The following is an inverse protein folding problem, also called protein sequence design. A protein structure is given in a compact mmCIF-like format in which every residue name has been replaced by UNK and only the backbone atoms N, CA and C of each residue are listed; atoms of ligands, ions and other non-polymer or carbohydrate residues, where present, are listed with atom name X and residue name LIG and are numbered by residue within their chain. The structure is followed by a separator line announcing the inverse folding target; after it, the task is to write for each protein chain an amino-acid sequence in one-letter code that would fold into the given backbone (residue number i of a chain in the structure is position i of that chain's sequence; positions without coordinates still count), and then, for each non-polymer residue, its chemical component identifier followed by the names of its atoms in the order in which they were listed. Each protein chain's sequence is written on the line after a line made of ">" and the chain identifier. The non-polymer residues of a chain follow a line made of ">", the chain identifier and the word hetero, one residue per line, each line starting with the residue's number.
data_IF_734792193252
#
_entry.id   IF_734792193252
#
_cell.length_a   1.000
_cell.length_b   1.000
_cell.length_c   1.000
_cell.angle_alpha   90.00
_cell.angle_beta   90.00
_cell.angle_gamma   90.00
#
_symmetry.space_group_name_H-M   'P 1'
#
loop_
_entity.id
_entity.type
_entity.pdbx_description
1 polymer ?
#
# COMPACT_ATOMS: atom_id res chain seq x y z
N UNK A 1 -12.04 -14.04 -1.45
CA UNK A 1 -10.99 -14.84 -1.06
C UNK A 1 -12.25 -16.21 -0.60
N UNK A 2 -12.89 -15.60 0.19
CA UNK A 2 -13.88 -16.82 1.16
C UNK A 2 -14.68 -17.67 0.00
N UNK A 3 -15.63 -17.14 -0.63
CA UNK A 3 -16.09 -17.91 -1.50
C UNK A 3 -15.67 -18.68 -2.49
N UNK A 4 -14.16 -18.41 -2.90
CA UNK A 4 -13.38 -19.33 -4.07
C UNK A 4 -13.15 -20.72 -2.75
N UNK A 5 -12.49 -20.04 -1.72
CA UNK A 5 -11.68 -21.70 -0.39
C UNK A 5 -13.63 -22.36 -0.25
N UNK A 6 -14.26 -22.11 -0.02
CA UNK A 6 -15.40 -22.48 -0.26
C UNK A 6 -15.81 -23.26 -1.30
N UNK A 7 -15.27 -23.07 -2.60
CA UNK A 7 -16.36 -23.66 -3.68
C UNK A 7 -15.59 -24.79 -3.86
N UNK A 8 -14.64 -25.38 -3.29
CA UNK A 8 -13.94 -26.79 -3.28
C UNK A 8 -13.26 -26.71 -4.95
N UNK A 9 -12.66 -25.57 -4.96
CA UNK A 9 -11.55 -25.52 -6.04
C UNK A 9 -10.25 -25.81 -5.42
N UNK A 10 -9.80 -26.70 -6.48
CA UNK A 10 -8.27 -27.33 -6.09
C UNK A 10 -7.18 -26.51 -7.10
N UNK A 11 -6.54 -25.39 -6.04
CA UNK A 11 -5.54 -24.58 -6.71
C UNK A 11 -4.47 -25.48 -6.94
N UNK A 12 -4.35 -26.68 -6.74
CA UNK A 12 -2.84 -27.46 -6.51
C UNK A 12 -3.12 -27.81 -8.25
N UNK A 13 -4.04 -28.44 -8.94
CA UNK A 13 -4.11 -29.12 -10.10
C UNK A 13 -4.08 -28.16 -11.21
N UNK A 14 -4.63 -26.75 -10.97
CA UNK A 14 -4.51 -25.09 -11.15
C UNK A 14 -3.65 -24.89 -11.31
N UNK A 15 -2.42 -24.72 -10.43
CA UNK A 15 -1.14 -24.30 -10.23
C UNK A 15 0.21 -25.60 -10.99
N UNK A 16 -0.38 -26.66 -11.56
CA UNK A 16 0.26 -27.62 -11.51
C UNK A 16 0.54 -27.98 -13.67
N UNK A 17 -1.27 -27.59 -13.64
CA UNK A 17 -1.45 -27.13 -15.20
C UNK A 17 -0.86 -26.32 -15.99
N UNK A 18 -1.02 -24.98 -15.44
CA UNK A 18 -0.21 -23.52 -15.64
C UNK A 18 1.40 -23.64 -15.67
N UNK A 19 1.82 -24.55 -14.59
CA UNK A 19 3.26 -24.75 -14.42
C UNK A 19 3.95 -23.66 -14.24
N UNK A 20 5.30 -23.43 -15.41
CA UNK A 20 6.30 -22.28 -15.23
C UNK A 20 6.07 -21.05 -16.12
N UNK A 21 4.78 -21.41 -16.59
CA UNK A 21 3.96 -20.06 -17.50
C UNK A 21 4.03 -18.72 -16.74
N UNK A 22 4.45 -17.97 -17.74
CA UNK A 22 5.08 -15.91 -17.38
C UNK A 22 2.96 -15.94 -17.25
N UNK A 23 3.52 -15.71 -15.74
CA UNK A 23 2.12 -14.75 -15.25
C UNK A 23 1.90 -13.27 -15.85
N UNK A 24 1.14 -12.87 -17.11
CA UNK A 24 1.64 -11.63 -17.26
C UNK A 24 0.22 -10.35 -16.26
N UNK A 25 0.67 -9.83 -15.98
CA UNK A 25 -0.23 -8.88 -14.44
C UNK A 25 0.02 -6.79 -14.82
N UNK A 26 -0.67 -6.53 -14.43
CA UNK A 26 -0.32 -4.98 -14.14
C UNK A 26 -0.90 -4.50 -13.00
N UNK A 27 0.12 -3.96 -12.21
CA UNK A 27 0.17 -3.65 -11.36
C UNK A 27 0.60 -5.05 -10.22
N UNK A 28 1.00 -5.68 -10.24
CA UNK A 28 1.20 -7.31 -9.60
C UNK A 28 0.92 -7.20 -8.02
N UNK A 29 1.72 -6.06 -7.48
CA UNK A 29 1.80 -5.81 -5.65
C UNK A 29 0.29 -5.95 -5.61
N UNK A 30 -0.44 -5.40 -6.51
CA UNK A 30 -1.95 -5.36 -5.47
C UNK A 30 -2.26 -7.05 -5.46
N UNK A 31 -2.24 -7.48 -6.67
CA UNK A 31 -2.98 -9.14 -6.51
C UNK A 31 -2.38 -10.48 -6.24
N UNK A 32 -0.92 -10.10 -5.79
CA UNK A 32 -0.04 -11.24 -5.62
C UNK A 32 -0.68 -11.65 -3.90
N UNK A 33 -0.66 -10.94 -3.14
CA UNK A 33 -1.23 -11.10 -2.06
C UNK A 33 -2.10 -11.93 -1.70
N UNK A 34 -3.71 -11.81 -2.78
CA UNK A 34 -4.55 -12.55 -2.79
C UNK A 34 -4.69 -13.72 -3.30
N UNK A 35 -3.90 -13.71 -4.07
CA UNK A 35 -3.15 -14.94 -4.96
C UNK A 35 -2.11 -15.84 -3.94
N UNK A 36 -1.30 -14.97 -2.88
CA UNK A 36 -0.86 -16.12 -1.91
C UNK A 36 -2.63 -16.53 -0.82
N UNK A 37 -3.20 -15.74 -0.54
CA UNK A 37 -4.00 -16.11 0.30
C UNK A 37 -5.34 -17.49 -0.35
N UNK A 38 -5.07 -17.70 -1.55
CA UNK A 38 -6.08 -18.86 -1.96
C UNK A 38 -5.21 -20.13 -2.87
N UNK A 39 -3.82 -19.86 -2.38
CA UNK A 39 -2.78 -20.99 -2.76
C UNK A 39 -2.48 -20.60 -4.41
N UNK A 40 -2.13 -19.92 -5.04
CA UNK A 40 -1.93 -19.73 -6.44
C UNK A 40 -0.67 -19.58 -6.53
N UNK A 41 0.67 -19.87 -7.39
CA UNK A 41 1.84 -19.77 -7.16
C UNK A 41 2.21 -19.70 -8.44
N UNK A 42 2.61 -17.98 -9.17
CA UNK A 42 3.14 -17.80 -9.63
C UNK A 42 4.61 -18.26 -9.66
N UNK A 43 5.22 -18.71 -11.16
CA UNK A 43 6.57 -18.79 -10.76
C UNK A 43 7.83 -17.72 -11.88
N UNK A 44 6.98 -17.36 -12.49
CA UNK A 44 7.17 -16.12 -13.83
C UNK A 44 5.96 -14.89 -13.44
N UNK A 45 6.69 -14.09 -14.11
CA UNK A 45 5.92 -12.88 -13.86
C UNK A 45 6.53 -11.60 -15.15
N UNK A 46 5.48 -11.35 -15.73
CA UNK A 46 5.70 -10.01 -16.32
C UNK A 46 4.71 -8.66 -15.78
N UNK A 47 5.36 -7.63 -15.34
CA UNK A 47 4.28 -6.71 -14.90
C UNK A 47 4.33 -5.79 -15.68
N UNK A 48 3.11 -4.98 -16.47
CA UNK A 48 2.90 -4.64 -17.40
C UNK A 48 3.18 -2.89 -16.72
N UNK A 49 2.91 -2.73 -16.10
CA UNK A 49 2.97 -1.55 -15.00
C UNK A 49 4.60 -0.94 -15.11
N UNK A 50 5.13 -1.85 -14.41
CA UNK A 50 6.75 -2.02 -13.92
C UNK A 50 7.40 -2.00 -15.30
N UNK A 51 6.85 -2.66 -16.45
CA UNK A 51 7.89 -2.17 -18.20
C UNK A 51 7.43 -0.74 -18.52
N UNK A 52 6.11 -0.59 -18.41
CA UNK A 52 5.72 1.08 -18.60
C UNK A 52 6.42 2.37 -18.10
N UNK A 53 6.36 1.97 -16.47
CA UNK A 53 7.14 2.92 -16.04
C UNK A 53 9.03 2.80 -16.11
N UNK A 54 9.45 1.92 -16.38
CA UNK A 54 11.00 1.30 -16.85
C UNK A 54 11.24 2.48 -18.23
N UNK A 55 10.21 2.18 -18.99
CA UNK A 55 10.14 2.60 -20.20
C UNK A 55 10.07 4.45 -20.29
N UNK A 56 9.92 4.65 -19.49
CA UNK A 56 9.75 6.25 -18.94
C UNK A 56 8.58 6.98 -19.51
N UNK A 57 7.39 6.30 -19.57
CA UNK A 57 6.16 6.34 -19.93
C UNK A 57 5.41 7.21 -18.11
N UNK A 58 5.29 8.72 -18.61
CA UNK A 58 4.21 9.42 -17.49
C UNK A 58 2.98 9.11 -16.97
N UNK A 59 2.01 8.52 -18.05
CA UNK A 59 1.22 7.55 -17.12
C UNK A 59 1.11 6.11 -17.61
N UNK A 60 1.10 5.33 -16.71
CA UNK A 60 1.15 3.86 -16.40
C UNK A 60 0.22 2.96 -16.14
N UNK A 61 -0.84 3.72 -15.96
CA UNK A 61 -2.02 2.56 -15.22
C UNK A 61 -2.66 1.89 -16.97
N UNK A 62 -3.37 1.37 -16.22
CA UNK A 62 -3.70 -0.29 -17.55
C UNK A 62 -4.50 0.85 -19.14
N UNK A 63 -5.04 1.28 -18.47
CA UNK A 63 -5.99 2.27 -19.75
C UNK A 63 -5.18 3.19 -20.64
N UNK A 64 -3.77 3.84 -20.25
CA UNK A 64 -3.18 4.82 -20.71
C UNK A 64 -1.98 3.78 -21.17
N UNK A 65 -1.73 2.74 -20.83
CA UNK A 65 -0.69 1.93 -21.28
C UNK A 65 -1.22 1.76 -22.49
N UNK A 66 -2.82 1.05 -22.56
CA UNK A 66 -3.17 0.00 -23.76
C UNK A 66 -3.31 1.26 -24.74
N UNK A 67 -3.85 2.59 -24.51
CA UNK A 67 -4.34 3.83 -25.67
C UNK A 67 -2.47 4.07 -26.13
N UNK A 68 -1.65 3.86 -25.72
CA UNK A 68 -0.40 4.53 -25.84
C UNK A 68 0.30 3.19 -27.10
N UNK A 69 0.15 2.06 -26.99
CA UNK A 69 0.81 0.60 -27.42
C UNK A 69 -0.55 0.30 -28.44
N UNK A 70 -1.81 0.25 -27.96
CA UNK A 70 -2.82 -0.39 -28.84
C UNK A 70 -3.39 0.40 -29.90
N UNK A 71 -3.69 2.09 -29.23
CA UNK A 71 -4.52 3.13 -29.57
C UNK A 71 -6.11 2.73 -29.20
N UNK A 72 -5.88 1.79 -27.96
CA UNK A 72 -7.33 1.22 -27.59
C UNK A 72 -7.87 1.84 -26.15
N UNK A 73 -8.97 2.63 -26.03
CA UNK A 73 -9.51 3.93 -24.97
C UNK A 73 -10.51 2.70 -24.12
N UNK A 74 -9.93 2.49 -22.79
CA UNK A 74 -10.60 1.47 -21.93
C UNK A 74 -11.51 2.45 -21.32
N UNK A 75 -12.81 2.09 -20.65
CA UNK A 75 -13.60 2.86 -20.25
C UNK A 75 -13.29 2.68 -18.71
N UNK A 76 -13.33 3.30 -17.91
CA UNK A 76 -13.12 3.69 -16.39
C UNK A 76 -14.45 3.13 -15.44
N UNK A 77 -15.25 2.38 -16.21
CA UNK A 77 -16.33 2.12 -15.35
C UNK A 77 -16.23 1.36 -14.03
N UNK A 78 -16.69 1.03 -13.11
CA UNK A 78 -16.70 -0.07 -12.15
C UNK A 78 -15.49 -0.43 -11.21
N UNK A 79 -14.28 0.72 -11.13
CA UNK A 79 -12.96 0.60 -10.50
C UNK A 79 -13.32 0.50 -9.09
N UNK A 80 -14.72 1.70 -8.33
CA UNK A 80 -14.74 1.60 -6.92
C UNK A 80 -16.19 1.00 -6.98
N UNK A 81 -16.72 0.14 -7.53
CA UNK A 81 -17.69 -1.13 -7.34
C UNK A 81 -17.30 -2.16 -6.37
N UNK A 82 -18.58 -2.66 -5.58
CA UNK A 82 -18.29 -3.43 -4.45
C UNK A 82 -18.37 -5.15 -4.98
N UNK A 83 -17.20 -5.00 -5.26
CA UNK A 83 -16.72 -6.80 -6.38
C UNK A 83 -17.39 -7.80 -5.27
N UNK A 84 -17.87 -7.81 -4.00
CA UNK A 84 -18.52 -8.37 -2.96
C UNK A 84 -19.50 -9.16 -3.96
N UNK A 85 -20.13 -7.87 -4.22
CA UNK A 85 -21.80 -8.41 -4.82
C UNK A 85 -21.64 -9.99 -5.88
N UNK A 86 -23.29 -10.24 -5.39
CA UNK A 86 -23.32 -11.86 -5.86
C UNK A 86 -24.72 -11.81 -6.55
N UNK A 87 -25.05 -12.43 -7.95
CA UNK A 87 -24.44 -12.48 -8.87
C UNK A 87 -23.54 -11.16 -9.25
N UNK A 88 -22.42 -11.42 -10.34
CA UNK A 88 -21.69 -10.16 -10.65
C UNK A 88 -22.39 -9.70 -11.71
N UNK A 89 -22.65 -8.45 -11.95
CA UNK A 89 -23.64 -8.05 -13.17
C UNK A 89 -22.86 -8.48 -14.64
N UNK A 90 -23.05 -8.14 -15.56
CA UNK A 90 -22.61 -8.88 -16.68
C UNK A 90 -21.34 -7.50 -17.11
N UNK A 91 -21.57 -6.56 -17.20
CA UNK A 91 -21.03 -5.05 -17.15
C UNK A 91 -19.97 -5.41 -16.68
N UNK A 92 -19.85 -5.52 -15.51
CA UNK A 92 -18.62 -5.79 -14.31
C UNK A 92 -17.43 -6.93 -14.81
N UNK A 93 -18.80 -8.40 -15.42
CA UNK A 93 -17.67 -8.99 -15.81
C UNK A 93 -17.14 -8.84 -17.50
N UNK A 94 -17.58 -8.14 -18.00
CA UNK A 94 -16.88 -7.28 -19.67
C UNK A 94 -15.76 -6.15 -19.24
N UNK A 95 -15.84 -5.62 -18.42
CA UNK A 95 -14.90 -5.10 -17.91
C UNK A 95 -14.05 -5.80 -17.19
N UNK A 96 -13.90 -6.85 -16.02
CA UNK A 96 -13.00 -7.65 -15.56
C UNK A 96 -12.31 -8.37 -17.08
N UNK A 97 -13.00 -8.56 -17.83
CA UNK A 97 -12.15 -9.26 -18.60
C UNK A 97 -11.65 -8.34 -19.63
N UNK A 98 -11.86 -7.50 -20.00
CA UNK A 98 -11.00 -6.24 -20.61
C UNK A 98 -9.87 -5.79 -20.38
N UNK A 99 -10.00 -6.26 -18.74
CA UNK A 99 -8.56 -6.08 -17.70
C UNK A 99 -7.40 -6.76 -18.30
N UNK A 100 -7.59 -8.28 -18.62
CA UNK A 100 -6.94 -8.86 -19.03
C UNK A 100 -6.45 -9.26 -20.20
N UNK A 101 -7.55 -9.16 -21.22
CA UNK A 101 -7.92 -9.47 -22.79
C UNK A 101 -6.40 -8.58 -23.43
N UNK A 102 -6.50 -7.91 -23.21
CA UNK A 102 -5.28 -7.16 -23.79
C UNK A 102 -4.07 -7.22 -23.53
N UNK A 103 -3.85 -8.23 -22.33
CA UNK A 103 -2.16 -8.19 -21.74
C UNK A 103 -1.28 -8.92 -22.44
N UNK A 104 -1.98 -10.04 -23.27
CA UNK A 104 -0.54 -10.48 -24.28
C UNK A 104 -0.17 -9.99 -24.87
N UNK A 105 -1.09 -9.12 -25.91
CA UNK A 105 -0.62 -8.08 -26.80
C UNK A 105 0.54 -7.03 -26.32
N UNK A 106 0.11 -6.61 -25.35
CA UNK A 106 0.69 -5.41 -24.40
C UNK A 106 1.85 -5.88 -23.92
N UNK A 107 1.68 -7.11 -23.57
CA UNK A 107 3.42 -7.96 -22.93
C UNK A 107 4.59 -7.60 -24.22
N UNK A 108 4.04 -8.29 -25.37
CA UNK A 108 4.97 -8.30 -26.87
C UNK A 108 5.20 -7.01 -27.06
N UNK A 109 4.47 -6.09 -26.84
CA UNK A 109 5.01 -5.20 -27.59
C UNK A 109 5.99 -4.15 -26.45
N UNK A 110 5.61 -4.15 -25.38
CA UNK A 110 6.86 -3.75 -24.37
C UNK A 110 7.79 -4.52 -24.29
N UNK A 111 7.81 -5.80 -23.81
CA UNK A 111 9.15 -6.14 -24.26
C UNK A 111 10.02 -6.15 -25.53
N UNK A 112 9.73 -5.66 -26.57
CA UNK A 112 10.15 -5.04 -27.54
C UNK A 112 10.57 -3.75 -27.91
N UNK A 113 10.26 -2.91 -26.87
CA UNK A 113 10.58 -1.73 -26.58
C UNK A 113 11.74 -1.72 -25.48
N UNK A 114 11.41 -2.82 -24.40
CA UNK A 114 12.62 -3.08 -23.47
C UNK A 114 13.76 -3.29 -24.17
N UNK A 115 13.76 -3.79 -24.90
CA UNK A 115 14.78 -4.58 -25.84
C UNK A 115 15.49 -3.83 -26.68
N UNK A 116 14.29 -2.58 -27.32
CA UNK A 116 15.31 -1.53 -27.84
C UNK A 116 15.72 -0.57 -27.39
N UNK A 117 15.43 -0.37 -25.82
CA UNK A 117 16.22 0.61 -25.02
C UNK A 117 17.35 0.00 -24.07
N UNK A 118 17.19 -1.49 -24.17
CA UNK A 118 18.15 -2.26 -23.12
C UNK A 118 17.73 -2.21 -22.06
N UNK A 119 16.84 -2.48 -21.50
CA UNK A 119 16.05 -2.50 -20.28
C UNK A 119 15.58 -4.07 -19.98
N UNK A 120 15.69 -4.54 -21.13
CA UNK A 120 14.81 -6.13 -20.46
C UNK A 120 15.16 -7.01 -19.15
N UNK A 121 16.90 -6.94 -19.31
CA UNK A 121 17.44 -7.45 -18.29
C UNK A 121 16.89 -6.31 -17.33
N UNK A 122 16.95 -5.07 -16.54
CA UNK A 122 16.66 -4.55 -15.91
C UNK A 122 14.90 -4.69 -15.11
N UNK A 123 13.97 -4.98 -16.31
CA UNK A 123 12.39 -5.17 -16.04
C UNK A 123 12.46 -6.67 -15.65
N UNK A 124 13.42 -7.63 -15.99
CA UNK A 124 13.51 -9.32 -15.51
C UNK A 124 14.09 -8.93 -14.02
N UNK A 125 14.49 -8.10 -13.79
CA UNK A 125 15.11 -7.88 -12.15
C UNK A 125 13.88 -7.60 -11.40
N UNK A 126 13.42 -6.65 -11.53
CA UNK A 126 12.31 -6.27 -11.07
C UNK A 126 11.19 -6.65 -11.15
N UNK A 127 10.71 -7.51 -12.10
CA UNK A 127 9.77 -8.76 -12.20
C UNK A 127 9.86 -10.03 -11.09
N UNK A 128 11.38 -10.02 -10.96
CA UNK A 128 11.68 -11.22 -10.38
C UNK A 128 11.74 -10.84 -8.69
N UNK A 129 11.94 -9.68 -8.46
CA UNK A 129 12.20 -8.94 -6.81
C UNK A 129 10.66 -8.89 -6.72
N UNK A 130 9.61 -8.35 -7.48
CA UNK A 130 8.11 -8.14 -7.52
C UNK A 130 7.74 -9.25 -6.94
N UNK A 131 7.73 -10.76 -7.72
CA UNK A 131 6.86 -11.42 -7.12
C UNK A 131 7.47 -12.26 -6.20
N UNK A 132 9.00 -12.27 -5.82
CA UNK A 132 9.31 -12.39 -4.73
C UNK A 132 8.94 -12.28 -3.22
N UNK A 133 9.11 -10.60 -3.69
CA UNK A 133 8.50 -9.75 -2.20
C UNK A 133 6.74 -9.67 -2.25
N UNK A 134 6.23 -10.08 -3.20
CA UNK A 134 5.00 -10.38 -3.50
C UNK A 134 4.38 -11.06 -2.57
N UNK A 135 4.55 -12.55 -3.08
CA UNK A 135 4.54 -13.73 -2.40
C UNK A 135 5.09 -14.03 -1.14
N UNK A 136 5.67 -12.92 -0.06
CA UNK A 136 5.82 -12.87 1.36
C UNK A 136 4.71 -13.09 1.95
N UNK A 137 4.62 -13.88 3.19
CA UNK A 137 3.66 -13.04 4.09
C UNK A 137 3.70 -12.03 4.52
N UNK A 138 2.83 -10.78 4.09
CA UNK A 138 2.70 -9.54 5.18
C UNK A 138 2.74 -9.81 6.34
N UNK A 139 3.82 -9.87 7.02
CA UNK A 139 3.48 -9.85 8.77
C UNK A 139 2.68 -8.65 9.15
N UNK A 140 1.46 -9.23 9.89
CA UNK A 140 0.49 -7.65 10.17
C UNK A 140 1.13 -6.71 10.61
N UNK A 141 0.93 -5.36 10.94
CA UNK A 141 1.21 -4.93 12.00
C UNK A 141 1.58 -4.79 13.17
N UNK A 142 2.69 -5.24 14.29
CA UNK A 142 2.71 -5.92 15.38
C UNK A 142 1.68 -5.06 16.34
N UNK A 143 1.13 -3.87 16.11
CA UNK A 143 -0.17 -3.35 16.78
C UNK A 143 -0.84 -2.74 15.85
N UNK A 144 -2.28 -3.34 15.15
CA UNK A 144 -2.75 -2.83 14.20
C UNK A 144 -3.71 -1.29 14.25
N UNK A 145 -4.14 -1.53 15.80
CA UNK A 145 -4.88 -0.30 16.06
C UNK A 145 -4.07 0.77 15.94
N UNK A 146 -2.83 1.14 15.90
CA UNK A 146 -1.91 2.30 15.70
C UNK A 146 -1.93 2.34 14.07
N UNK A 147 -2.71 1.48 13.39
CA UNK A 147 -2.72 1.80 11.47
C UNK A 147 -3.83 3.24 11.77
N UNK A 148 -4.93 3.69 12.58
CA UNK A 148 -6.07 4.40 12.81
C UNK A 148 -5.28 5.61 12.00
N UNK A 149 -6.34 6.38 11.03
CA UNK A 149 -5.78 7.43 9.99
C UNK A 149 -5.82 8.50 11.40
N UNK A 150 -4.76 9.60 11.43
CA UNK A 150 -4.78 10.69 12.44
C UNK A 150 -4.37 10.20 13.93
N UNK A 151 -3.95 9.11 14.54
CA UNK A 151 -3.68 8.56 15.72
C UNK A 151 -3.00 9.18 16.25
N UNK A 152 -1.57 9.24 15.38
CA UNK A 152 -0.82 10.86 16.03
C UNK A 152 -1.54 11.80 16.89
N UNK A 153 -2.28 12.14 17.08
CA UNK A 153 -3.02 13.30 17.46
C UNK A 153 -3.46 13.10 18.84
N UNK A 154 -3.51 12.08 19.10
CA UNK A 154 -3.33 11.23 20.41
C UNK A 154 -2.44 11.28 20.98
N UNK A 155 -0.86 11.46 20.66
CA UNK A 155 0.67 10.81 21.04
C UNK A 155 0.65 11.29 22.61
N UNK A 156 0.35 12.39 23.22
CA UNK A 156 -0.10 12.98 24.29
C UNK A 156 -0.62 11.83 25.68
N UNK A 157 -2.00 11.82 25.04
CA UNK A 157 -3.27 11.52 25.88
C UNK A 157 -3.87 10.27 25.94
N UNK A 158 -2.56 9.48 26.54
CA UNK A 158 -2.73 8.18 26.49
C UNK A 158 -4.24 7.93 27.37
N UNK A 159 -5.13 8.36 27.93
CA UNK A 159 -6.80 8.10 27.55
C UNK A 159 -7.49 8.21 26.73
N UNK A 160 -6.94 8.96 26.06
CA UNK A 160 -7.70 8.85 24.22
C UNK A 160 -7.13 7.56 23.31
N UNK A 161 -5.65 7.46 23.60
CA UNK A 161 -5.33 5.96 23.01
C UNK A 161 -6.11 4.75 24.00
N UNK A 162 -6.63 4.69 25.09
CA UNK A 162 -7.21 3.57 25.04
C UNK A 162 -8.70 3.32 24.69
N UNK A 163 -9.52 4.54 24.78
CA UNK A 163 -10.74 4.80 23.81
C UNK A 163 -10.54 4.45 22.64
N UNK A 164 -9.53 4.69 21.78
CA UNK A 164 -9.22 4.55 20.31
C UNK A 164 -8.95 3.22 20.45
N UNK A 165 -8.12 2.34 20.92
CA UNK A 165 -7.89 0.98 21.00
C UNK A 165 -8.97 0.04 21.40
N UNK A 166 -9.71 0.56 21.83
CA UNK A 166 -10.88 -0.60 22.38
C UNK A 166 -12.09 -0.17 21.52
N UNK A 167 -12.16 0.80 20.78
CA UNK A 167 -12.96 1.48 19.85
C UNK A 167 -12.73 0.64 18.40
N UNK A 168 -11.45 0.52 18.00
CA UNK A 168 -10.73 -0.35 17.05
C UNK A 168 -10.77 -1.69 16.96
N UNK A 169 -10.55 -2.39 18.56
CA UNK A 169 -10.69 -3.30 18.91
C UNK A 169 -12.41 -4.49 18.38
N UNK A 170 -13.30 -3.28 19.12
CA UNK A 170 -14.67 -4.02 18.82
C UNK A 170 -15.40 -3.74 17.46
N UNK A 171 -14.71 -2.92 16.39
CA UNK A 171 -15.62 -2.46 15.09
C UNK A 171 -14.53 -3.61 14.39
N UNK A 172 -13.51 -3.97 14.78
CA UNK A 172 -12.50 -4.97 13.96
C UNK A 172 -13.41 -6.49 14.22
N UNK A 173 -13.39 -7.08 15.96
CA UNK A 173 -14.25 -7.79 16.15
C UNK A 173 -16.11 -7.82 15.39
N UNK A 174 -16.67 -6.80 15.47
CA UNK A 174 -17.73 -6.67 14.44
C UNK A 174 -17.91 -6.63 13.24
N UNK A 175 -16.84 -6.57 12.85
CA UNK A 175 -16.21 -6.54 11.12
C UNK A 175 -15.92 -7.50 10.57
N UNK A 176 -15.40 -8.53 11.46
CA UNK A 176 -15.52 -10.16 11.22
C UNK A 176 -16.70 -10.87 11.46
N UNK A 177 -17.12 -10.69 12.36
CA UNK A 177 -18.40 -11.41 12.38
C UNK A 177 -19.61 -11.02 11.57
N UNK A 178 -19.71 -10.20 10.98
CA UNK A 178 -20.88 -9.36 9.81
C UNK A 178 -19.96 -9.73 8.60
N UNK A 179 -18.90 -9.95 8.35
CA UNK A 179 -18.17 -10.06 6.86
C UNK A 179 -18.18 -8.63 6.73
N UNK A 180 -18.22 -7.45 7.25
CA UNK A 180 -18.23 -6.31 6.80
C UNK A 180 -17.08 -5.30 6.63
N UNK A 181 -16.70 -4.77 5.88
CA UNK A 181 -15.42 -3.54 5.87
C UNK A 181 -15.57 -2.73 6.91
N UNK A 182 -14.35 -2.54 8.11
CA UNK A 182 -14.63 -2.65 9.65
C UNK A 182 -14.81 -0.40 9.64
N UNK A 183 -14.40 -0.03 8.37
CA UNK A 183 -14.78 1.44 7.87
C UNK A 183 -15.68 1.87 7.85
N UNK A 184 -16.87 0.93 7.25
CA UNK A 184 -18.69 1.10 6.88
C UNK A 184 -19.21 0.66 8.46
N UNK A 185 -18.53 0.31 9.70
CA UNK A 185 -19.21 0.25 10.79
C UNK A 185 -18.55 1.11 11.42
N UNK A 186 -17.70 1.58 11.69
CA UNK A 186 -17.22 3.08 12.51
C UNK A 186 -16.16 3.68 11.62
N UNK A 187 -15.93 4.73 10.93
CA UNK A 187 -15.00 5.45 10.35
C UNK A 187 -13.84 5.63 11.06
N UNK A 188 -12.41 6.08 11.12
CA UNK A 188 -11.26 6.36 11.80
C UNK A 188 -11.61 7.58 12.31
N UNK A 189 -11.89 8.58 11.34
CA UNK A 189 -12.67 9.87 11.84
C UNK A 189 -13.44 9.75 13.14
N UNK A 190 -14.67 9.03 12.94
CA UNK A 190 -15.40 8.67 14.34
C UNK A 190 -14.39 8.19 15.51
N UNK A 191 -13.48 7.42 15.42
CA UNK A 191 -12.48 6.91 16.56
C UNK A 191 -12.04 7.91 16.80
N UNK A 192 -11.01 8.77 16.68
CA UNK A 192 -10.44 10.01 16.56
C UNK A 192 -11.22 11.14 17.40
N UNK A 193 -11.78 11.02 16.67
CA UNK A 193 -13.51 12.53 17.50
C UNK A 193 -14.22 12.04 18.36
N UNK A 194 -14.04 10.65 18.70
CA UNK A 194 -14.38 9.56 20.31
C UNK A 194 -13.44 9.56 21.31
N UNK A 195 -11.88 9.56 20.88
CA UNK A 195 -10.89 9.28 21.67
C UNK A 195 -10.46 11.01 22.40
N UNK A 196 -10.88 11.86 21.58
CA UNK A 196 -10.00 12.82 21.85
C UNK A 196 -11.52 13.69 22.81
N UNK A 197 -12.85 13.69 22.67
CA UNK A 197 -13.71 14.20 23.33
C UNK A 197 -14.18 13.55 24.41
N UNK A 198 -14.04 11.85 24.75
CA UNK A 198 -13.88 11.13 25.53
C UNK A 198 -15.05 11.19 26.31
N UNK A 199 -16.52 11.05 26.06
CA UNK A 199 -18.17 11.06 26.18
C UNK A 199 -18.26 10.53 27.53
N UNK A 200 -18.38 11.35 28.72
CA UNK A 200 -18.27 9.95 30.23
C UNK A 200 -20.23 9.80 30.60
N UNK A 201 -21.00 10.53 29.60
CA UNK A 201 -22.34 10.50 29.89
C UNK A 201 -23.74 10.61 28.58
N UNK A 202 -24.37 10.35 28.54
CA UNK A 202 -24.95 9.83 27.41
C UNK A 202 -25.21 11.01 26.46
N UNK A 203 -25.49 12.59 27.50
CA UNK A 203 -25.78 13.69 26.55
C UNK A 203 -24.56 14.46 25.80
N UNK A 204 -22.98 13.88 26.32
CA UNK A 204 -22.23 14.09 25.68
C UNK A 204 -21.15 13.01 24.34
N UNK A 205 -21.73 11.93 24.55
CA UNK A 205 -22.06 10.84 23.95
C UNK A 205 -22.69 11.00 22.06
N UNK A 206 -24.26 11.43 22.81
CA UNK A 206 -25.30 12.09 21.41
C UNK A 206 -24.49 13.29 21.14
N UNK A 207 -23.46 14.09 21.25
CA UNK A 207 -23.01 15.00 20.59
C UNK A 207 -21.96 14.96 19.64
N UNK A 208 -21.75 13.32 19.44
CA UNK A 208 -21.32 13.22 18.47
C UNK A 208 -21.32 12.31 17.36
N UNK A 209 -21.96 13.40 16.63
CA UNK A 209 -22.81 12.48 15.22
C UNK A 209 -22.33 11.57 14.84
N UNK A 210 -21.02 11.12 14.10
CA UNK A 210 -20.56 10.21 13.73
C UNK A 210 -20.65 9.27 15.01
N UNK A 211 -20.90 8.78 15.87
CA UNK A 211 -21.03 7.61 16.59
C UNK A 211 -22.82 7.45 16.48
N UNK A 212 -23.26 7.92 16.39
CA UNK A 212 -24.70 7.90 15.92
C UNK A 212 -25.19 7.53 14.90
N UNK A 213 -24.43 8.19 13.48
CA UNK A 213 -24.82 7.74 12.41
C UNK A 213 -24.39 7.47 12.04
N UNK A 214 -25.20 5.86 10.95
CA UNK A 214 -24.60 5.38 9.74
C UNK A 214 -23.94 5.87 8.88
N UNK A 215 -23.04 5.07 8.79
CA UNK A 215 -21.77 5.68 7.65
C UNK A 215 -22.13 5.38 6.46
N UNK A 216 -22.32 6.53 5.59
CA UNK A 216 -22.31 6.16 3.77
C UNK A 216 -21.12 6.38 3.24
N UNK A 217 -21.29 5.60 2.11
CA UNK A 217 -20.46 5.66 0.71
C UNK A 217 -21.01 6.58 -0.20
N UNK A 218 -20.17 7.25 -0.42
CA UNK A 218 -20.53 8.24 -0.98
C UNK A 218 -19.78 8.46 -2.34
N UNK A 219 -19.69 7.32 -3.16
CA UNK A 219 -18.96 7.24 -4.82
C UNK A 219 -19.91 7.92 -5.97
N UNK A 220 -20.84 8.43 -5.99
CA UNK A 220 -21.84 9.12 -6.78
C UNK A 220 -22.72 8.03 -7.68
N UNK A 221 -23.46 7.99 -8.14
CA UNK A 221 -24.37 7.31 -9.09
C UNK A 221 -24.67 5.80 -8.26
N UNK A 222 -24.82 4.99 -9.53
CA UNK A 222 -25.66 3.94 -9.13
C UNK A 222 -25.02 2.69 -7.90
N UNK A 223 -23.58 2.69 -7.76
CA UNK A 223 -22.91 2.51 -6.99
C UNK A 223 -23.09 2.25 -5.63
N UNK A 224 -23.13 3.48 -5.16
CA UNK A 224 -23.99 4.23 -3.95
C UNK A 224 -24.87 3.45 -3.31
N UNK A 225 -26.08 3.01 -4.72
CA UNK A 225 -26.77 1.57 -4.05
C UNK A 225 -26.72 0.32 -3.36
N UNK A 226 -25.41 0.14 -4.29
CA UNK A 226 -24.81 -1.46 -3.55
C UNK A 226 -23.88 -1.38 -2.54
N UNK A 227 -23.82 -0.22 -1.87
CA UNK A 227 -23.20 -0.31 -0.49
C UNK A 227 -24.38 -0.05 0.47
N UNK A 228 -25.65 0.11 0.03
CA UNK A 228 -26.50 0.15 0.93
C UNK A 228 -26.98 -1.31 1.46
N UNK A 229 -26.91 -2.33 0.71
CA UNK A 229 -27.04 -3.63 1.14
C UNK A 229 -26.36 -3.90 2.75
N UNK A 230 -25.63 -3.78 3.22
CA UNK A 230 -24.44 -3.07 4.05
C UNK A 230 -25.68 -2.16 5.39
N UNK A 231 -26.82 -1.60 4.99
CA UNK A 231 -27.42 -1.15 6.12
C UNK A 231 -28.14 -1.19 7.12
N UNK A 232 -28.62 -2.86 6.60
CA UNK A 232 -29.50 -3.93 7.78
C UNK A 232 -28.27 -4.22 8.87
N UNK A 233 -27.07 -4.23 8.35
CA UNK A 233 -26.09 -4.91 9.46
C UNK A 233 -25.69 -3.59 10.18
N UNK A 234 -25.13 -2.43 9.42
CA UNK A 234 -24.94 -1.33 10.01
C UNK A 234 -25.99 -0.97 11.23
N UNK A 235 -27.50 -1.15 11.00
CA UNK A 235 -28.56 -0.73 11.64
C UNK A 235 -28.58 -1.81 12.74
N UNK A 236 -27.92 -3.27 12.90
CA UNK A 236 -27.63 -3.95 14.13
C UNK A 236 -26.99 -3.64 14.69
N UNK A 237 -25.73 -2.84 14.67
CA UNK A 237 -24.97 -2.72 15.51
C UNK A 237 -25.61 -1.47 16.06
N UNK A 238 -25.53 -1.11 17.49
CA UNK A 238 -26.84 0.22 17.54
C UNK A 238 -25.59 0.75 18.34
N UNK A 239 -25.88 2.32 18.35
CA UNK A 239 -24.42 3.00 19.24
C UNK A 239 -24.43 2.46 20.32
N UNK A 240 -25.33 2.09 21.14
CA UNK A 240 -24.68 1.61 22.52
C UNK A 240 -23.63 1.09 22.94
N UNK A 241 -23.34 -0.22 21.62
CA UNK A 241 -22.75 -0.64 21.55
C UNK A 241 -20.92 0.28 21.97
N UNK A 242 -20.89 1.04 21.17
CA UNK A 242 -19.67 2.19 21.04
C UNK A 242 -19.75 2.54 22.74
N UNK A 243 -21.23 3.36 23.02
CA UNK A 243 -21.25 4.28 24.46
C UNK A 243 -20.44 3.06 25.77
N UNK A 244 -21.21 1.67 25.23
CA UNK A 244 -20.48 0.76 26.07
C UNK A 244 -18.62 0.98 26.07
N UNK A 245 -17.83 0.69 25.29
CA UNK A 245 -16.99 0.20 24.88
C UNK A 245 -16.12 1.39 25.55
N UNK A 246 -16.17 2.77 24.75
CA UNK A 246 -16.12 4.18 25.30
C UNK A 246 -15.49 4.27 27.34
N UNK A 247 -17.25 3.66 27.73
CA UNK A 247 -17.12 3.93 29.02
C UNK A 247 -16.05 3.00 29.39
N UNK A 248 -16.11 1.40 29.59
CA UNK A 248 -15.24 0.70 29.69
C UNK A 248 -13.72 1.38 29.76
N UNK A 249 -12.92 1.65 28.57
CA UNK A 249 -12.07 2.37 28.60
C UNK A 249 -11.92 3.20 29.44
N UNK A 250 -12.75 3.99 29.09
CA UNK A 250 -12.65 5.53 30.04
C UNK A 250 -12.58 4.91 31.86
N UNK A 251 -13.14 3.80 32.35
CA UNK A 251 -12.60 2.98 33.52
C UNK A 251 -10.91 2.56 34.00
N UNK A 252 -10.82 2.08 33.27
CA UNK A 252 -9.22 1.38 32.78
C UNK A 252 -8.64 2.70 33.88
N UNK A 253 -7.79 1.69 35.00
CA UNK A 253 -6.65 2.41 35.49
C UNK A 253 -5.72 3.09 34.33
N UNK A 254 -4.94 3.94 34.89
CA UNK A 254 -3.71 4.71 34.19
C UNK A 254 -2.71 3.85 33.95
N UNK A 255 -2.57 3.21 34.84
CA UNK A 255 -1.46 1.67 34.13
C UNK A 255 -1.70 0.99 33.09
N UNK A 256 -2.81 0.61 32.92
CA UNK A 256 -3.19 0.01 31.68
C UNK A 256 -3.46 0.78 30.45
N UNK A 257 -2.87 2.21 30.30
CA UNK A 257 -3.46 3.02 28.94
C UNK A 257 -2.40 3.02 28.63
N UNK A 258 -2.62 2.15 27.07
CA UNK A 258 -1.58 2.08 26.02
C UNK A 258 -0.64 3.52 26.06
N UNK A 259 1.02 3.85 25.50
CA UNK A 259 1.60 4.43 25.29
C UNK A 259 1.93 4.33 23.38
N UNK A 260 1.85 5.47 22.86
CA UNK A 260 2.61 5.30 21.30
C UNK A 260 3.66 4.77 21.54
N UNK A 261 4.12 3.98 21.09
CA UNK A 261 5.24 3.53 20.74
C UNK A 261 6.62 4.77 20.65
N UNK A 262 7.78 4.78 21.66
CA UNK A 262 8.45 5.62 21.44
C UNK A 262 8.91 5.97 19.80
N UNK A 263 9.13 7.44 19.37
CA UNK A 263 9.62 7.66 17.86
C UNK A 263 10.86 6.82 17.94
N UNK A 264 10.89 6.26 16.84
CA UNK A 264 11.78 4.87 16.91
C UNK A 264 13.40 6.59 17.07
N UNK A 265 13.97 6.22 17.97
CA UNK A 265 14.88 6.36 18.32
C UNK A 265 15.63 6.65 17.10
N UNK A 266 16.36 8.10 16.81
CA UNK A 266 16.92 8.60 15.41
C UNK A 266 18.24 6.89 15.45
N UNK A 267 17.54 5.71 14.96
CA UNK A 267 18.11 4.98 15.34
C UNK A 267 19.28 5.01 13.69
N UNK A 268 20.61 4.53 13.47
CA UNK A 268 21.60 4.61 12.47
C UNK A 268 21.02 3.85 11.56
N UNK A 269 19.60 3.20 11.82
CA UNK A 269 19.14 2.27 10.34
C UNK A 269 18.35 2.72 9.63
N UNK A 270 17.52 4.31 10.16
CA UNK A 270 16.54 5.07 9.26
C UNK A 270 16.69 6.19 9.11
N UNK A 271 17.01 7.33 8.08
CA UNK A 271 16.94 8.73 8.07
C UNK A 271 15.56 9.14 8.15
N UNK A 272 15.76 10.44 8.96
CA UNK A 272 14.50 11.21 8.55
C UNK A 272 13.66 11.61 7.26
N UNK A 273 12.33 11.18 7.71
CA UNK A 273 11.61 11.73 6.34
C UNK A 273 11.78 13.25 5.97
N UNK A 274 11.47 13.84 6.99
CA UNK A 274 11.40 15.17 7.21
C UNK A 274 12.80 16.01 6.58
N UNK A 275 12.56 16.56 5.70
CA UNK A 275 13.61 17.72 4.77
C UNK A 275 13.96 18.91 6.06
N UNK A 276 12.69 19.33 6.72
CA UNK A 276 13.02 20.25 7.74
C UNK A 276 14.03 20.04 8.82
N UNK A 277 14.39 18.68 9.19
CA UNK A 277 15.24 17.90 10.11
C UNK A 277 16.47 18.14 9.60
N UNK A 278 16.66 18.02 8.53
CA UNK A 278 17.92 17.52 7.59
C UNK A 278 18.92 19.25 7.83
N UNK A 279 17.85 20.25 6.97
CA UNK A 279 18.21 21.49 6.70
C UNK A 279 18.72 22.07 8.18
N UNK A 280 17.83 21.98 9.28
CA UNK A 280 18.03 22.15 10.31
C UNK A 280 18.99 22.00 11.39
N UNK A 281 19.24 20.38 11.22
CA UNK A 281 19.89 19.69 12.44
C UNK A 281 21.21 19.49 12.34
N UNK A 282 21.20 19.23 10.51
CA UNK A 282 22.17 18.47 9.83
C UNK A 282 22.38 19.09 8.22
N UNK A 283 22.83 20.20 8.16
CA UNK A 283 23.11 20.88 6.81
C UNK A 283 24.33 20.22 5.72
N UNK A 284 25.13 19.95 6.61
CA UNK A 284 26.42 18.92 5.89
C UNK A 284 25.77 17.22 5.07
N UNK A 285 24.83 17.14 5.74
CA UNK A 285 24.22 15.71 5.62
C UNK A 285 22.86 16.45 4.01
N UNK A 286 22.60 16.87 4.72
CA UNK A 286 21.52 17.76 3.87
C UNK A 286 22.08 18.20 2.33
N UNK A 287 23.13 19.25 2.27
CA UNK A 287 23.91 19.29 1.12
C UNK A 287 24.44 18.06 -0.01
N UNK A 288 24.89 16.91 0.93
CA UNK A 288 25.30 15.83 0.67
C UNK A 288 24.03 15.05 -0.06
N UNK A 289 23.14 14.99 0.68
CA UNK A 289 21.28 14.25 -0.16
C UNK A 289 21.02 14.82 -1.26
N UNK A 290 21.69 16.31 -1.49
CA UNK A 290 20.98 17.05 -2.16
C UNK A 290 22.14 16.81 -3.98
N UNK A 291 23.42 16.79 -3.36
CA UNK A 291 24.55 15.90 -4.44
C UNK A 291 24.07 14.77 -5.03
N UNK A 292 23.73 14.13 -4.28
CA UNK A 292 23.23 12.58 -4.57
C UNK A 292 21.74 12.51 -5.16
N UNK A 293 21.00 13.18 -4.93
CA UNK A 293 19.96 13.63 -5.76
C UNK A 293 19.82 13.91 -6.88
N UNK A 294 20.83 14.83 -6.95
CA UNK A 294 20.86 16.00 -8.12
C UNK A 294 21.38 14.49 -9.19
N UNK A 295 22.53 13.94 -9.30
CA UNK A 295 22.89 12.39 -9.54
C UNK A 295 22.00 11.50 -10.24
N UNK A 296 21.23 11.49 -8.93
CA UNK A 296 20.10 9.98 -9.83
C UNK A 296 18.90 10.57 -10.40
N UNK A 297 19.06 11.95 -10.47
CA UNK A 297 17.81 12.91 -11.20
C UNK A 297 18.48 12.55 -12.69
N UNK A 298 19.87 13.23 -12.73
CA UNK A 298 20.37 12.99 -13.86
C UNK A 298 20.50 11.84 -14.80
N UNK A 299 21.02 10.62 -13.63
CA UNK A 299 20.81 9.35 -14.60
C UNK A 299 19.45 8.80 -15.04
N UNK A 300 18.00 9.57 -14.33
CA UNK A 300 16.80 9.60 -14.57
C UNK A 300 16.72 10.37 -15.76
N UNK A 301 17.23 11.26 -16.17
CA UNK A 301 16.92 12.08 -17.92
C UNK A 301 17.68 11.10 -18.62
N UNK A 302 18.53 11.14 -18.48
CA UNK A 302 19.74 10.14 -19.28
C UNK A 302 19.02 8.85 -19.77
N UNK A 303 18.56 8.11 -18.89
CA UNK A 303 18.15 6.49 -18.98
C UNK A 303 16.44 6.83 -19.02
N UNK A 304 15.59 7.83 -18.99
CA UNK A 304 14.21 7.94 -19.29
C UNK A 304 13.39 6.84 -18.52
N UNK A 305 14.31 7.05 -17.38
CA UNK A 305 13.96 6.34 -16.13
C UNK A 305 13.30 7.03 -14.98
N UNK A 306 12.01 7.19 -14.53
CA UNK A 306 11.66 7.76 -13.15
C UNK A 306 12.72 7.11 -11.84
N UNK A 307 13.05 8.59 -11.39
CA UNK A 307 14.32 8.48 -10.41
C UNK A 307 13.84 7.53 -9.09
N UNK A 308 12.90 7.19 -8.98
CA UNK A 308 12.10 6.20 -7.77
C UNK A 308 12.06 4.56 -8.10
N UNK A 309 12.19 4.48 -9.54
CA UNK A 309 12.79 3.28 -9.87
C UNK A 309 14.28 3.21 -10.08
N UNK A 310 14.94 3.39 -9.95
CA UNK A 310 16.40 4.01 -10.18
C UNK A 310 17.30 3.51 -8.85
N UNK A 311 16.40 4.18 -7.79
CA UNK A 311 16.72 4.02 -6.45
C UNK A 311 15.78 4.21 -5.13
N UNK A 312 15.31 3.62 -4.46
CA UNK A 312 14.19 3.80 -3.61
C UNK A 312 14.79 5.34 -2.53
N UNK A 313 14.04 6.06 -2.23
CA UNK A 313 14.52 7.48 -1.54
C UNK A 313 15.52 7.36 -0.78
N UNK A 314 14.15 6.39 0.44
CA UNK A 314 14.73 5.78 1.63
C UNK A 314 16.22 5.65 1.68
N UNK A 315 16.66 4.75 0.58
CA UNK A 315 17.85 3.93 0.49
C UNK A 315 19.08 5.29 0.45
N UNK A 316 18.92 5.77 -0.42
CA UNK A 316 19.71 7.29 -0.05
C UNK A 316 19.80 8.05 0.87
N UNK A 317 18.49 8.46 1.56
CA UNK A 317 18.49 9.15 2.59
C UNK A 317 19.00 8.31 3.85
N UNK A 318 19.17 6.67 3.57
CA UNK A 318 19.57 6.09 4.50
C UNK A 318 21.68 5.81 4.29
N UNK A 319 21.96 6.23 3.21
CA UNK A 319 23.17 6.00 2.55
C UNK A 319 23.81 7.94 3.29
N UNK A 320 23.08 8.63 2.90
CA UNK A 320 23.52 10.03 3.50
C UNK A 320 23.30 10.30 4.93
N UNK A 321 22.77 9.64 6.00
CA UNK A 321 22.75 9.71 7.07
C UNK A 321 23.80 9.44 8.41
N UNK A 322 23.98 8.76 7.57
CA UNK A 322 25.26 8.01 8.06
C UNK A 322 27.05 8.80 8.40
N UNK A 323 27.15 8.70 9.78
CA UNK A 323 28.47 9.35 9.80
C UNK A 323 30.16 9.44 9.04
N UNK A 324 30.00 8.39 8.36
CA UNK A 324 31.31 8.60 7.10
C UNK A 324 30.57 7.68 5.86
N UNK A 325 29.83 7.95 5.36
CA UNK A 325 29.82 7.51 4.07
C UNK A 325 30.69 7.31 2.64
N UNK A 326 31.97 8.31 2.95
CA UNK A 326 32.74 8.11 2.02
C UNK A 326 33.68 6.58 2.40
N UNK A 327 33.84 6.14 3.82
CA UNK A 327 34.33 5.57 4.57
C UNK A 327 33.59 3.92 3.78
N UNK A 328 32.20 3.56 3.14
CA UNK A 328 31.62 2.39 2.94
C UNK A 328 31.49 2.46 1.45
N UNK A 329 31.50 0.75 1.01
CA UNK A 329 31.31 0.76 -0.43
C UNK A 329 29.96 0.80 -0.49
N UNK A 330 29.75 1.70 -1.01
CA UNK A 330 28.03 2.19 -2.00
C UNK A 330 27.61 1.04 -2.40
N UNK A 331 28.28 0.53 -3.37
CA UNK A 331 27.62 -0.74 -4.21
C UNK A 331 27.16 -2.07 -3.02
N UNK A 332 27.98 -1.61 -2.20
CA UNK A 332 27.67 -3.55 -0.91
C UNK A 332 26.43 -2.86 -0.14
N UNK A 333 26.31 -1.31 0.68
CA UNK A 333 25.44 -0.72 1.26
C UNK A 333 24.12 -0.65 0.45
N UNK A 334 24.22 -0.20 -1.25
CA UNK A 334 23.00 -0.08 -1.86
C UNK A 334 22.39 -1.91 -2.31
N UNK A 335 23.34 -3.08 -2.41
CA UNK A 335 22.46 -4.16 -1.74
C UNK A 335 22.24 -4.80 -0.71
N UNK A 336 22.43 -4.45 0.22
CA UNK A 336 22.02 -4.69 1.41
C UNK A 336 20.75 -3.98 1.70
N UNK A 337 21.10 -2.70 1.61
CA UNK A 337 19.21 -2.06 1.28
C UNK A 337 18.33 -2.66 0.46
N UNK A 338 18.49 -4.00 -0.47
CA UNK A 338 17.52 -4.47 -1.31
C UNK A 338 17.61 -3.72 -2.53
N UNK A 339 18.65 -3.16 -3.68
CA UNK A 339 18.96 -1.87 -4.60
C UNK A 339 18.89 -3.75 -5.62
N UNK A 340 18.49 -3.65 -6.28
CA UNK A 340 18.64 -4.66 -7.74
C UNK A 340 20.34 -4.57 -8.40
N UNK A 341 20.94 -6.24 -8.61
CA UNK A 341 22.09 -5.32 -9.03
C UNK A 341 22.37 -4.29 -10.25
N UNK A 342 20.98 -4.69 -11.24
CA UNK A 342 21.14 -3.27 -12.18
C UNK A 342 21.27 -1.98 -12.00
N UNK A 343 20.65 -1.98 -10.61
CA UNK A 343 20.34 -0.43 -9.91
C UNK A 343 21.50 0.26 -9.85
N UNK A 344 22.82 -1.00 -8.75
CA UNK A 344 23.94 -0.92 -8.13
C UNK A 344 24.60 -0.66 -9.86
N UNK A 345 24.70 -1.18 -10.46
CA UNK A 345 25.81 -1.02 -11.37
C UNK A 345 25.08 0.27 -12.25
N UNK A 346 24.06 0.87 -11.92
CA UNK A 346 23.51 1.91 -12.51
C UNK A 346 24.52 2.91 -11.96
N UNK A 347 24.19 3.37 -10.20
CA UNK A 347 24.73 4.41 -9.86
C UNK A 347 25.52 4.53 -8.60
N UNK A 348 26.04 3.20 -8.22
CA UNK A 348 26.73 2.95 -7.25
C UNK A 348 28.21 3.79 -7.50
N UNK A 349 28.89 4.08 -8.64
CA UNK A 349 29.85 4.86 -8.63
C UNK A 349 29.71 6.38 -8.51
N UNK A 350 28.40 6.62 -8.99
CA UNK A 350 28.47 8.05 -9.56
C UNK A 350 28.00 8.48 -8.31
N UNK A 351 27.33 7.62 -7.35
CA UNK A 351 27.01 8.11 -5.99
C UNK A 351 28.26 8.30 -5.22
N UNK A 352 28.93 7.09 -5.39
CA UNK A 352 30.42 7.45 -4.61
C UNK A 352 31.29 8.67 -4.95
N UNK A 353 31.28 8.96 -5.69
CA UNK A 353 31.75 10.27 -5.94
C UNK A 353 30.70 11.60 -5.76
N UNK A 354 29.85 11.38 -5.67
CA UNK A 354 28.41 12.47 -4.92
C UNK A 354 28.57 12.55 -3.47
N UNK A 355 29.15 11.84 -2.92
CA UNK A 355 29.28 11.90 -1.34
C UNK A 355 30.29 12.06 -0.64
N UNK A 356 31.90 12.28 -1.75
CA UNK A 356 33.24 12.46 -0.84
C UNK A 356 32.67 14.05 -1.25
#
# INVERSE_FOLDING_TARGET
>A
PVALTQAGVDWNEFNDAVGEATWIIHDAVQDLPGFTQIGLKPQALFDTEIAARLLGLHRFGLAAVTEHYLGITLAKEHSAADWSYRPLPRDWRNYAALDVELLIELERLLLEDLKRHGKDEWARQEFAYTLREGVRPRAGHPVPWMRISRITTLSRDRRGLAVAKALWEERDRLARRYDIAPGLLLSDAAIIEAAQRKPRNAREFRLIRSLNERVRMHTGGEQDKMFERYAPIQRAVKPNVWKTVIQQALALPADQWPSMPPAPADSQANAPRSMKVWSARHPERYERLQAVRHVINQIAEDTRTPAEMIVKPQIIRNLCWTDDPGGRDVAEFLTQQGARPWQVSLIAASVSRAIM
#
